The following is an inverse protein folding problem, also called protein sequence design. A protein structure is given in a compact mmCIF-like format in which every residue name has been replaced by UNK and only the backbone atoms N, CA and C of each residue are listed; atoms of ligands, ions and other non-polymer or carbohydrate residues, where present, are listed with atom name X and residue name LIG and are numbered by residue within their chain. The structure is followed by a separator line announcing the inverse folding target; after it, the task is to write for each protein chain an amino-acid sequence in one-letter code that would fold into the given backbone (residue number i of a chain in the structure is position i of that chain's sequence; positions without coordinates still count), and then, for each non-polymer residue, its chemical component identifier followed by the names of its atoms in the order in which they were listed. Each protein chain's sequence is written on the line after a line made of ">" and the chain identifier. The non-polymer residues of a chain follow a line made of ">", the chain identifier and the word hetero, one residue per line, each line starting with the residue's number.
data_IF_326030285773
#
_entry.id   IF_326030285773
#
_cell.length_a   1.000
_cell.length_b   1.000
_cell.length_c   1.000
_cell.angle_alpha   90.00
_cell.angle_beta   90.00
_cell.angle_gamma   90.00
#
_symmetry.space_group_name_H-M   'P 1'
#
loop_
_entity.id
_entity.type
_entity.pdbx_description
1 polymer ?
#
# COMPACT_ATOMS: atom_id res chain seq x y z
N UNK A 1 -10.10 -20.79 -7.26
CA UNK A 1 -9.93 -22.22 -8.38
C UNK A 1 -10.48 -21.61 -9.65
N UNK A 2 -9.59 -21.88 -10.75
CA UNK A 2 -9.40 -21.51 -12.26
C UNK A 2 -10.05 -22.22 -13.12
N UNK A 3 -10.97 -22.20 -13.69
CA UNK A 3 -11.50 -23.15 -14.90
C UNK A 3 -10.74 -22.74 -15.85
N UNK A 4 -10.16 -24.42 -16.68
CA UNK A 4 -9.58 -24.49 -18.13
C UNK A 4 -10.81 -25.53 -18.48
N UNK A 5 -11.85 -24.51 -19.55
CA UNK A 5 -12.61 -25.23 -20.08
C UNK A 5 -12.45 -27.18 -20.23
N UNK A 6 -12.99 -28.02 -19.64
CA UNK A 6 -14.24 -29.17 -19.67
C UNK A 6 -13.14 -29.73 -20.44
N UNK A 7 -12.13 -30.27 -19.93
CA UNK A 7 -11.11 -31.49 -19.87
C UNK A 7 -10.75 -31.99 -18.80
N UNK A 8 -11.39 -33.15 -18.74
CA UNK A 8 -10.85 -34.54 -17.66
C UNK A 8 -9.62 -34.77 -17.80
N UNK A 9 -8.29 -33.91 -17.01
CA UNK A 9 -7.29 -34.38 -16.63
C UNK A 9 -7.01 -36.19 -16.25
N UNK A 10 -6.64 -37.14 -17.07
CA UNK A 10 -6.24 -38.09 -17.42
C UNK A 10 -4.61 -38.39 -16.47
N UNK A 11 -4.68 -39.63 -15.27
CA UNK A 11 -3.44 -39.61 -14.90
C UNK A 11 -2.69 -40.02 -15.80
N UNK A 12 -1.40 -39.21 -16.20
CA UNK A 12 -0.34 -39.56 -17.34
C UNK A 12 -0.47 -38.82 -17.82
N UNK A 13 -1.24 -37.75 -18.44
CA UNK A 13 -1.37 -36.46 -18.76
C UNK A 13 -0.30 -35.39 -19.09
N UNK A 14 0.25 -35.24 -19.85
CA UNK A 14 1.52 -33.97 -19.64
C UNK A 14 0.81 -32.62 -19.27
N UNK A 15 1.64 -31.97 -17.86
CA UNK A 15 1.69 -30.92 -17.04
C UNK A 15 1.67 -29.99 -18.11
N UNK A 16 0.37 -29.30 -19.22
CA UNK A 16 0.61 -28.23 -19.57
C UNK A 16 1.33 -26.74 -19.29
N UNK A 17 1.85 -26.83 -17.79
CA UNK A 17 2.89 -25.31 -17.28
C UNK A 17 4.52 -26.18 -18.23
N UNK A 18 4.46 -27.38 -18.29
CA UNK A 18 6.00 -27.53 -18.62
C UNK A 18 6.16 -27.58 -19.92
N UNK A 19 5.07 -27.25 -21.00
CA UNK A 19 4.84 -26.86 -22.17
C UNK A 19 5.14 -25.15 -22.35
N UNK A 20 4.80 -24.43 -21.34
CA UNK A 20 4.99 -22.91 -21.57
C UNK A 20 6.37 -22.78 -21.28
N UNK A 21 6.22 -22.10 -22.63
CA UNK A 21 8.28 -21.46 -23.03
C UNK A 21 8.07 -19.91 -23.00
N UNK A 22 6.79 -19.49 -22.87
CA UNK A 22 6.80 -17.57 -22.47
C UNK A 22 6.30 -17.49 -21.60
N UNK A 23 7.31 -16.49 -21.01
CA UNK A 23 7.02 -15.71 -19.79
C UNK A 23 5.76 -14.83 -19.70
N UNK A 24 4.69 -14.19 -18.86
CA UNK A 24 4.51 -13.23 -18.74
C UNK A 24 4.00 -11.73 -19.56
N UNK A 25 5.69 -11.64 -18.79
CA UNK A 25 6.21 -10.32 -19.75
C UNK A 25 6.60 -10.50 -21.19
N UNK A 26 6.53 -11.62 -22.12
CA UNK A 26 7.30 -11.81 -23.42
C UNK A 26 5.44 -11.88 -23.82
N UNK A 27 4.35 -12.80 -23.21
CA UNK A 27 3.32 -12.50 -23.71
C UNK A 27 2.81 -11.33 -23.75
N UNK A 28 2.83 -10.50 -22.61
CA UNK A 28 1.97 -8.99 -22.51
C UNK A 28 3.00 -8.44 -24.00
N UNK A 29 4.32 -8.29 -24.01
CA UNK A 29 4.77 -7.88 -24.95
C UNK A 29 4.19 -8.35 -26.30
N UNK A 30 4.31 -9.37 -26.79
CA UNK A 30 3.30 -9.63 -27.93
C UNK A 30 2.20 -9.35 -27.86
N UNK A 31 1.44 -9.48 -27.06
CA UNK A 31 -0.43 -8.77 -26.82
C UNK A 31 -0.31 -7.29 -27.57
N UNK A 32 0.62 -6.52 -27.09
CA UNK A 32 1.05 -4.94 -27.23
C UNK A 32 1.18 -5.02 -28.64
N UNK A 33 2.23 -5.22 -29.21
CA UNK A 33 2.80 -5.79 -30.88
C UNK A 33 1.32 -6.28 -31.51
N UNK A 34 0.87 -6.77 -31.27
CA UNK A 34 -0.35 -7.37 -31.89
C UNK A 34 -0.97 -5.84 -32.57
N UNK A 35 -1.86 -5.65 -30.86
CA UNK A 35 -2.25 -4.46 -31.03
C UNK A 35 -2.14 -2.90 -31.96
N UNK A 36 -0.88 -2.93 -31.70
CA UNK A 36 -0.36 -1.66 -32.49
C UNK A 36 -0.18 -2.03 -33.71
N UNK A 37 0.22 -3.54 -34.48
CA UNK A 37 -0.05 -3.84 -36.08
C UNK A 37 -1.51 -3.63 -36.47
N UNK A 38 -2.57 -3.78 -35.52
CA UNK A 38 -3.57 -3.81 -35.82
C UNK A 38 -4.59 -2.17 -36.03
N UNK A 39 -3.78 -1.49 -34.83
CA UNK A 39 -4.33 -0.17 -35.00
C UNK A 39 -3.30 0.57 -36.50
N UNK A 40 -2.09 0.10 -36.76
CA UNK A 40 -1.63 0.44 -37.68
C UNK A 40 -1.92 -0.06 -39.54
N UNK A 41 -2.86 -0.63 -39.54
CA UNK A 41 -3.11 -1.51 -40.25
C UNK A 41 -4.45 -0.41 -40.78
N UNK A 42 -4.18 -0.56 -42.22
CA UNK A 42 -5.11 0.17 -43.26
C UNK A 42 -6.79 -0.79 -43.08
N UNK A 43 -7.56 0.42 -42.58
CA UNK A 43 -8.66 0.14 -42.86
C UNK A 43 -9.59 0.90 -43.76
N UNK A 44 -10.39 0.20 -44.50
CA UNK A 44 -10.72 0.86 -45.91
C UNK A 44 -11.94 1.86 -45.71
N UNK A 45 -12.32 1.08 -44.21
CA UNK A 45 -14.17 1.50 -44.01
C UNK A 45 -13.92 3.32 -43.33
N UNK A 46 -12.29 3.35 -43.10
CA UNK A 46 -12.53 4.82 -42.24
C UNK A 46 -12.38 6.12 -43.14
N UNK A 47 -11.88 5.79 -44.59
CA UNK A 47 -11.53 6.71 -45.20
C UNK A 47 -12.89 6.95 -45.83
N UNK A 48 -13.80 6.54 -45.82
CA UNK A 48 -15.49 6.81 -45.86
C UNK A 48 -16.07 7.68 -44.80
N UNK A 49 -15.78 7.52 -43.95
CA UNK A 49 -16.46 8.14 -42.50
C UNK A 49 -16.02 9.40 -42.36
N UNK A 50 -15.10 10.34 -42.99
CA UNK A 50 -14.36 11.31 -42.26
C UNK A 50 -13.33 11.77 -43.79
N UNK A 51 -13.96 13.26 -43.93
CA UNK A 51 -12.50 13.67 -44.86
C UNK A 51 -11.42 14.36 -44.14
N UNK A 52 -11.56 13.90 -43.00
CA UNK A 52 -10.17 14.26 -42.45
C UNK A 52 -8.65 13.91 -42.74
N UNK A 53 -9.29 12.75 -42.64
CA UNK A 53 -7.81 11.71 -43.62
C UNK A 53 -7.34 12.40 -44.45
N UNK A 54 -8.09 12.38 -45.45
CA UNK A 54 -7.45 12.51 -47.01
C UNK A 54 -7.15 14.20 -46.92
N UNK A 55 -7.55 15.22 -46.55
CA UNK A 55 -7.51 16.58 -45.91
C UNK A 55 -5.73 16.33 -45.58
N UNK A 56 -5.58 15.10 -44.56
CA UNK A 56 -4.20 15.36 -44.08
C UNK A 56 -3.32 14.48 -44.16
N UNK A 57 -3.62 13.81 -45.80
CA UNK A 57 -3.02 12.93 -46.73
C UNK A 57 -2.11 11.38 -45.84
N UNK A 58 -2.89 11.27 -44.79
CA UNK A 58 -2.36 10.16 -44.23
C UNK A 58 -3.49 8.47 -44.49
N UNK A 59 -3.09 7.90 -44.07
CA UNK A 59 -4.03 6.49 -44.46
C UNK A 59 -4.61 6.17 -43.97
N UNK A 60 -5.65 5.51 -44.37
CA UNK A 60 -7.17 5.37 -43.04
C UNK A 60 -7.01 4.31 -42.30
N UNK A 61 -6.05 4.78 -41.36
CA UNK A 61 -5.16 3.57 -40.19
C UNK A 61 -6.57 4.24 -39.22
N UNK A 62 -6.65 3.18 -38.14
CA UNK A 62 -7.60 3.32 -36.24
C UNK A 62 -6.80 4.34 -35.82
N UNK A 63 -5.29 4.28 -35.89
CA UNK A 63 -3.96 5.13 -35.12
C UNK A 63 -4.72 6.58 -35.99
N UNK A 64 -4.41 6.63 -37.10
CA UNK A 64 -4.20 8.01 -37.89
C UNK A 64 -5.17 8.95 -37.90
N UNK A 65 -6.98 8.15 -37.57
CA UNK A 65 -7.97 8.34 -37.52
C UNK A 65 -8.15 9.38 -35.84
N UNK A 66 -7.70 8.55 -34.75
CA UNK A 66 -8.06 8.97 -33.47
C UNK A 66 -7.22 10.58 -33.72
N UNK A 67 -5.94 9.91 -33.46
CA UNK A 67 -4.41 11.27 -33.99
C UNK A 67 -5.19 12.56 -34.18
N UNK A 68 -5.90 12.40 -35.60
CA UNK A 68 -6.57 13.45 -36.22
C UNK A 68 -7.11 14.17 -36.00
N UNK A 69 -8.62 12.98 -35.08
CA UNK A 69 -9.73 13.84 -34.77
C UNK A 69 -9.16 14.69 -33.28
N UNK A 70 -8.53 14.06 -32.40
CA UNK A 70 -7.42 14.31 -31.14
C UNK A 70 -7.20 16.04 -31.32
N UNK A 71 -6.32 15.97 -32.68
CA UNK A 71 -5.67 17.18 -32.88
C UNK A 71 -6.68 18.21 -33.30
N UNK A 72 -7.74 18.25 -34.46
CA UNK A 72 -8.89 19.06 -34.47
C UNK A 72 -9.52 19.03 -33.15
N UNK A 73 -9.58 18.60 -32.33
CA UNK A 73 -10.25 18.80 -30.97
C UNK A 73 -12.00 18.38 -31.12
N UNK A 74 -12.18 17.48 -32.30
CA UNK A 74 -13.52 16.82 -32.85
C UNK A 74 -13.92 16.16 -31.16
N UNK A 75 -13.73 15.99 -30.35
CA UNK A 75 -13.97 14.90 -29.04
C UNK A 75 -14.54 15.88 -27.63
N UNK A 76 -15.44 15.36 -27.14
CA UNK A 76 -15.90 15.54 -25.97
C UNK A 76 -15.24 14.85 -25.00
N UNK A 77 -13.65 14.95 -24.71
CA UNK A 77 -12.95 14.13 -24.15
C UNK A 77 -12.78 14.92 -22.66
N UNK A 78 -12.60 14.60 -21.73
CA UNK A 78 -12.55 15.02 -20.19
C UNK A 78 -11.04 14.57 -19.91
N UNK A 79 -9.99 15.59 -19.26
CA UNK A 79 -8.56 15.12 -18.97
C UNK A 79 -9.20 14.84 -17.19
N UNK A 80 -8.79 13.33 -17.05
CA UNK A 80 -8.66 13.03 -15.80
C UNK A 80 -7.50 13.35 -15.10
N UNK A 81 -7.03 13.15 -13.74
CA UNK A 81 -5.97 12.87 -12.86
C UNK A 81 -5.54 11.64 -13.06
N UNK A 82 -4.10 11.20 -13.22
CA UNK A 82 -3.67 9.84 -13.05
C UNK A 82 -3.88 9.06 -12.28
N UNK A 83 -3.60 9.83 -10.81
CA UNK A 83 -3.50 9.29 -9.57
C UNK A 83 -4.97 9.05 -9.33
N UNK A 84 -6.10 9.97 -9.34
CA UNK A 84 -7.44 9.60 -9.23
C UNK A 84 -7.99 8.46 -10.26
N UNK A 85 -7.47 8.55 -11.56
CA UNK A 85 -8.15 7.31 -12.36
C UNK A 85 -7.22 5.96 -11.71
N UNK A 86 -6.12 5.90 -11.22
CA UNK A 86 -5.37 4.67 -10.96
C UNK A 86 -5.71 4.19 -9.65
N UNK A 87 -5.86 5.15 -8.49
CA UNK A 87 -6.69 5.01 -7.08
C UNK A 87 -7.81 4.40 -7.64
N UNK A 88 -8.70 4.34 -8.33
CA UNK A 88 -10.24 3.88 -8.94
C UNK A 88 -10.39 2.03 -9.35
N UNK A 89 -9.04 2.23 -9.80
CA UNK A 89 -8.59 0.45 -10.21
C UNK A 89 -8.56 -0.24 -9.47
N UNK A 90 -7.66 0.11 -7.56
CA UNK A 90 -7.01 -0.22 -6.70
C UNK A 90 -8.53 -0.64 -5.62
N UNK A 91 -8.21 -1.72 -4.93
CA UNK A 91 -8.68 -1.93 -3.65
C UNK A 91 -9.16 -1.17 -2.59
N UNK A 92 -9.85 -0.65 -2.00
CA UNK A 92 -10.04 0.27 -1.17
C UNK A 92 -9.18 -0.25 0.46
N UNK A 93 -8.67 0.60 1.47
CA UNK A 93 -8.30 0.02 2.61
C UNK A 93 -8.65 0.95 3.21
N UNK A 94 -8.68 1.23 4.34
CA UNK A 94 -8.71 1.98 5.72
C UNK A 94 -7.21 2.29 6.45
N UNK A 95 -6.90 3.63 6.55
CA UNK A 95 -5.55 4.17 6.79
C UNK A 95 -6.21 4.89 8.03
N UNK A 96 -5.02 4.93 8.33
CA UNK A 96 -5.32 6.01 10.02
C UNK A 96 -4.21 7.61 9.75
N UNK A 97 -4.59 8.42 9.88
CA UNK A 97 -3.71 9.59 10.00
C UNK A 97 -3.00 9.92 11.94
N UNK A 98 -2.18 9.41 11.84
CA UNK A 98 -1.20 9.31 13.12
C UNK A 98 -0.27 10.79 13.35
N UNK A 99 0.09 10.92 14.77
CA UNK A 99 1.40 11.92 14.93
C UNK A 99 2.64 11.30 14.02
N UNK A 100 2.68 10.06 13.55
CA UNK A 100 3.67 9.93 12.69
C UNK A 100 3.76 9.81 11.36
N UNK A 101 2.28 10.28 11.19
CA UNK A 101 2.09 9.77 9.35
C UNK A 101 1.11 9.07 9.21
N UNK A 102 0.53 8.87 7.90
CA UNK A 102 -0.59 8.47 7.30
C UNK A 102 -0.05 6.79 7.75
N UNK A 103 -1.19 6.06 8.53
CA UNK A 103 -0.65 4.37 9.27
C UNK A 103 -1.37 3.62 8.34
N UNK A 104 -0.50 2.66 7.62
CA UNK A 104 -1.31 1.74 7.02
C UNK A 104 -1.50 0.15 8.46
N UNK A 105 -0.61 0.05 8.97
CA UNK A 105 -0.47 -0.94 9.49
C UNK A 105 0.56 -0.69 11.29
N UNK A 106 0.76 -1.44 11.81
CA UNK A 106 2.01 -1.71 12.87
C UNK A 106 3.40 -0.99 12.68
N UNK A 107 3.68 -1.54 11.35
CA UNK A 107 5.32 -1.03 10.85
C UNK A 107 5.53 0.00 9.12
N UNK A 108 4.32 0.03 8.82
CA UNK A 108 4.17 1.05 7.98
C UNK A 108 3.51 2.02 7.90
N UNK A 109 4.27 3.29 7.35
CA UNK A 109 3.74 4.65 7.34
C UNK A 109 4.31 5.94 6.29
N UNK A 110 3.15 6.46 5.95
CA UNK A 110 3.13 6.78 4.58
C UNK A 110 3.48 8.56 4.77
N UNK A 111 3.92 9.20 4.35
CA UNK A 111 3.76 10.83 3.81
C UNK A 111 3.49 11.02 2.28
N UNK A 112 2.88 12.56 2.77
CA UNK A 112 2.21 12.93 1.41
C UNK A 112 2.87 14.46 0.94
N UNK A 113 3.19 14.65 -0.33
CA UNK A 113 3.60 16.10 -0.55
C UNK A 113 2.72 16.93 -0.50
N UNK A 114 2.54 17.41 1.06
CA UNK A 114 1.35 18.60 0.77
C UNK A 114 1.54 19.43 1.96
N UNK A 115 1.43 21.07 2.16
CA UNK A 115 2.06 22.01 2.86
C UNK A 115 0.89 21.72 4.14
N UNK A 116 0.10 21.06 4.49
CA UNK A 116 -0.66 20.76 5.80
C UNK A 116 -0.64 19.63 6.22
N UNK A 117 0.40 19.04 5.39
CA UNK A 117 0.64 17.27 6.09
C UNK A 117 1.57 17.77 7.77
N UNK A 118 2.50 18.26 8.20
CA UNK A 118 3.18 18.55 8.81
C UNK A 118 1.91 18.86 10.29
N UNK A 119 0.98 19.73 9.74
CA UNK A 119 0.12 20.69 10.49
C UNK A 119 -1.14 18.91 11.16
N UNK A 120 -1.28 18.12 10.13
CA UNK A 120 -1.73 17.05 10.53
C UNK A 120 -1.43 16.30 11.72
N UNK A 121 -0.20 15.82 11.12
CA UNK A 121 0.64 15.15 12.18
C UNK A 121 0.50 15.82 13.63
N UNK A 122 0.51 17.21 14.04
CA UNK A 122 0.87 18.03 14.87
C UNK A 122 -1.10 17.81 15.91
N UNK A 123 -2.03 17.74 14.50
CA UNK A 123 -3.41 17.27 15.19
C UNK A 123 -3.66 16.09 15.91
N UNK A 124 -2.55 15.14 14.95
CA UNK A 124 -3.13 13.98 15.42
C UNK A 124 -2.00 13.38 16.60
N UNK A 125 -1.59 14.24 16.93
CA UNK A 125 -0.93 14.20 18.24
C UNK A 125 -1.78 14.60 19.50
N UNK A 126 -2.58 15.70 19.05
CA UNK A 126 -3.04 16.60 20.39
C UNK A 126 -4.81 15.56 20.47
N UNK A 127 -5.08 15.95 19.53
CA UNK A 127 -6.46 15.19 19.53
C UNK A 127 -6.71 13.92 19.08
N UNK A 128 -5.94 13.01 18.67
CA UNK A 128 -6.19 11.37 18.78
C UNK A 128 -5.95 11.33 17.25
N UNK A 129 -5.85 10.05 16.53
CA UNK A 129 -5.93 9.89 15.41
C UNK A 129 -7.25 9.26 14.39
N UNK A 130 -7.21 9.93 13.06
CA UNK A 130 -8.76 9.76 12.06
C UNK A 130 -8.90 8.69 11.20
N UNK A 131 -9.04 8.40 10.39
CA UNK A 131 -9.58 7.18 9.24
C UNK A 131 -9.38 8.00 8.04
N UNK A 132 -8.94 7.54 7.09
CA UNK A 132 -8.66 7.93 5.83
C UNK A 132 -8.69 6.86 4.86
N UNK A 133 -9.84 7.29 3.75
CA UNK A 133 -9.64 6.18 2.79
C UNK A 133 -8.55 6.25 1.97
N UNK A 134 -8.34 4.55 1.47
CA UNK A 134 -7.27 5.00 0.84
C UNK A 134 -7.04 3.48 -0.02
N UNK A 135 -6.39 3.44 -1.44
CA UNK A 135 -6.25 2.45 -2.39
C UNK A 135 -5.27 2.44 -2.83
N UNK A 136 -4.88 1.19 -2.78
CA UNK A 136 -3.59 0.21 -2.53
C UNK A 136 -3.08 -1.15 -3.62
N UNK A 137 -1.90 -0.59 -4.13
CA UNK A 137 -1.53 -1.54 -4.88
C UNK A 137 -1.03 -2.75 -4.25
N UNK A 138 -1.13 -3.70 -4.85
CA UNK A 138 -1.30 -5.44 -4.36
C UNK A 138 0.21 -5.60 -4.84
N UNK A 139 1.11 -5.01 -6.03
CA UNK A 139 2.14 -5.25 -6.43
C UNK A 139 3.68 -4.42 -5.92
N UNK A 140 2.95 -3.56 -5.46
CA UNK A 140 4.09 -2.80 -4.40
C UNK A 140 3.73 -1.47 -3.90
N UNK A 141 4.13 -1.82 -2.33
CA UNK A 141 3.68 -1.15 -0.85
C UNK A 141 4.47 0.02 -1.19
N UNK A 142 5.73 0.25 -1.94
CA UNK A 142 6.17 2.05 -1.93
C UNK A 142 4.92 2.95 -1.64
N UNK A 143 4.43 2.83 -2.34
CA UNK A 143 2.96 4.08 -2.37
C UNK A 143 1.93 3.74 -2.16
N UNK A 144 0.75 4.79 -1.64
CA UNK A 144 -0.73 4.41 -1.32
C UNK A 144 -1.15 5.38 -1.79
N UNK A 145 -2.34 5.70 -2.77
CA UNK A 145 -3.34 6.58 -2.95
C UNK A 145 -4.37 7.13 -1.65
N UNK A 146 -4.62 8.38 -1.20
CA UNK A 146 -5.21 8.34 -0.05
C UNK A 146 -6.18 9.59 -0.55
N UNK A 147 -7.48 9.52 0.16
CA UNK A 147 -8.33 10.58 -0.33
C UNK A 147 -8.14 11.62 1.37
N UNK A 148 -7.50 12.59 1.16
CA UNK A 148 -7.17 13.44 2.22
C UNK A 148 -8.44 14.32 2.97
N UNK A 149 -9.11 14.66 2.27
CA UNK A 149 -10.59 15.32 2.06
C UNK A 149 -11.69 14.50 1.63
N UNK A 150 -12.95 14.74 2.54
CA UNK A 150 -13.78 13.91 1.29
C UNK A 150 -14.06 14.29 0.62
N UNK A 151 -14.25 15.64 0.17
CA UNK A 151 -14.47 16.30 -1.44
C UNK A 151 -13.11 16.48 -2.27
N UNK A 152 -12.14 15.81 -2.25
CA UNK A 152 -10.99 15.56 -2.76
C UNK A 152 -10.59 14.52 -3.46
N UNK A 153 -10.16 14.41 -4.53
CA UNK A 153 -9.79 13.14 -4.75
C UNK A 153 -8.05 12.66 -4.32
N UNK A 154 -7.52 11.44 -4.50
CA UNK A 154 -6.87 10.63 -4.47
C UNK A 154 -5.44 11.33 -4.87
N UNK A 155 -4.36 11.69 -3.42
CA UNK A 155 -3.25 11.69 -3.44
C UNK A 155 -2.74 11.29 -3.41
N UNK A 156 -1.33 10.60 -4.08
CA UNK A 156 -0.48 9.66 -3.80
C UNK A 156 0.65 9.86 -2.78
N UNK A 157 0.95 9.39 -1.93
CA UNK A 157 1.80 9.25 -0.52
C UNK A 157 2.56 8.01 -0.79
N UNK A 158 4.11 8.55 -0.16
CA UNK A 158 5.03 7.74 -0.66
C UNK A 158 5.50 6.85 0.90
N UNK A 159 5.92 5.81 0.75
CA UNK A 159 6.47 5.08 2.09
C UNK A 159 7.36 5.86 2.61
N UNK A 160 7.47 5.94 3.86
CA UNK A 160 8.42 6.78 4.94
C UNK A 160 9.63 5.89 5.10
N UNK A 161 11.00 6.65 5.10
CA UNK A 161 11.98 6.15 5.47
C UNK A 161 12.26 5.03 6.41
N UNK A 162 11.55 5.48 7.76
CA UNK A 162 11.61 4.26 8.91
C UNK A 162 10.42 3.07 7.88
N UNK A 163 10.08 2.75 7.30
CA UNK A 163 9.05 1.94 6.71
C UNK A 163 9.72 1.09 5.52
N UNK A 164 10.91 1.36 5.04
CA UNK A 164 11.30 1.29 3.82
C UNK A 164 12.00 -0.17 3.94
N UNK A 165 11.69 -0.96 5.05
CA UNK A 165 12.15 -2.32 4.79
C UNK A 165 10.72 -2.92 3.92
N UNK A 166 9.84 -2.36 3.70
CA UNK A 166 8.87 -3.08 3.11
C UNK A 166 8.60 -1.82 1.58
N UNK A 167 9.18 -1.19 1.38
CA UNK A 167 9.85 -0.71 -0.43
C UNK A 167 9.81 -1.97 -1.33
N UNK A 168 8.65 -1.67 -2.30
CA UNK A 168 8.93 -2.47 -3.34
C UNK A 168 8.52 -3.90 -3.08
N UNK A 169 7.41 -4.05 -2.22
CA UNK A 169 6.90 -4.97 -1.65
C UNK A 169 5.97 -5.33 -2.22
N UNK A 170 5.63 -6.82 -2.47
CA UNK A 170 4.14 -7.39 -2.87
C UNK A 170 2.94 -7.70 -1.59
N UNK A 171 2.16 -7.21 -1.21
CA UNK A 171 1.08 -7.05 -0.53
C UNK A 171 1.18 -8.06 0.47
N UNK A 172 1.32 -9.54 -0.11
CA UNK A 172 1.30 -10.28 0.22
C UNK A 172 2.12 -10.98 1.10
N UNK A 173 3.38 -10.36 0.63
CA UNK A 173 4.80 -10.08 1.71
C UNK A 173 4.02 -9.26 3.30
N UNK A 174 3.84 -8.02 2.88
CA UNK A 174 3.70 -7.39 4.02
C UNK A 174 2.21 -7.89 4.93
N UNK A 175 1.81 -8.74 4.86
CA UNK A 175 0.32 -9.64 5.47
C UNK A 175 1.08 -11.02 5.98
N UNK A 176 1.71 -11.31 5.17
CA UNK A 176 2.67 -12.56 5.75
C UNK A 176 3.68 -12.44 6.96
N UNK A 177 4.22 -10.97 6.43
CA UNK A 177 4.93 -10.32 8.22
C UNK A 177 4.14 -10.09 8.74
N UNK A 178 3.12 -9.42 8.60
CA UNK A 178 2.55 -9.34 10.19
C UNK A 178 1.79 -10.40 10.75
N UNK A 179 1.40 -11.18 10.11
CA UNK A 179 0.35 -13.10 10.52
C UNK A 179 2.31 -13.84 11.31
N UNK A 180 3.03 -13.62 10.51
CA UNK A 180 4.18 -14.25 11.57
C UNK A 180 5.14 -13.41 12.76
N UNK A 181 4.49 -11.94 12.60
CA UNK A 181 4.76 -11.06 13.89
C UNK A 181 3.73 -11.23 15.00
N UNK A 182 2.21 -11.52 14.47
CA UNK A 182 1.42 -12.28 15.62
C UNK A 182 1.78 -13.45 15.67
N UNK A 183 2.18 -14.29 15.29
CA UNK A 183 2.56 -15.84 15.47
C UNK A 183 3.46 -16.14 16.57
N UNK A 184 4.74 -15.55 16.08
CA UNK A 184 5.73 -15.42 16.81
C UNK A 184 5.06 -14.73 18.52
N UNK A 185 4.73 -13.61 18.37
CA UNK A 185 4.18 -13.26 19.80
C UNK A 185 3.68 -14.31 20.55
N UNK A 186 2.67 -14.92 19.93
CA UNK A 186 1.39 -15.66 20.69
C UNK A 186 2.98 -17.06 21.08
N UNK A 187 4.10 -17.51 20.71
CA UNK A 187 4.79 -18.41 20.70
C UNK A 187 5.62 -18.44 21.82
N UNK A 188 5.68 -17.18 22.06
CA UNK A 188 6.58 -16.51 22.67
C UNK A 188 6.24 -16.86 24.47
N UNK A 189 6.65 -17.78 24.85
CA UNK A 189 6.97 -18.47 25.96
C UNK A 189 7.85 -17.85 27.51
N UNK A 190 7.82 -17.52 28.41
CA UNK A 190 8.53 -16.89 29.04
C UNK A 190 9.64 -18.32 29.35
N UNK A 191 10.96 -17.59 29.17
CA UNK A 191 12.18 -18.37 29.18
C UNK A 191 12.70 -18.67 30.81
N UNK A 192 13.25 -19.53 31.27
CA UNK A 192 13.94 -20.07 32.55
C UNK A 192 14.84 -18.61 33.07
N UNK A 193 15.35 -18.06 32.42
CA UNK A 193 16.17 -16.15 32.26
C UNK A 193 14.87 -15.39 32.51
N UNK A 194 14.12 -15.16 32.04
CA UNK A 194 13.01 -14.28 32.03
C UNK A 194 11.89 -14.22 33.04
N UNK A 195 11.43 -15.74 33.81
CA UNK A 195 11.29 -15.89 34.61
C UNK A 195 12.44 -15.63 36.20
N UNK A 196 13.45 -15.73 36.35
CA UNK A 196 14.55 -15.08 37.25
C UNK A 196 14.61 -13.71 36.97
N UNK A 197 15.00 -13.44 35.81
CA UNK A 197 14.70 -12.00 36.22
C UNK A 197 13.19 -11.08 36.42
N UNK A 198 12.26 -11.73 36.25
CA UNK A 198 11.14 -11.34 36.99
C UNK A 198 11.22 -11.60 38.50
N UNK A 199 11.30 -12.50 39.25
CA UNK A 199 11.56 -12.80 40.46
C UNK A 199 12.42 -11.61 41.26
N UNK A 200 13.86 -11.85 40.65
CA UNK A 200 14.85 -10.70 40.87
C UNK A 200 14.15 -9.15 41.01
N UNK A 201 13.18 -8.58 39.87
CA UNK A 201 12.67 -7.46 40.15
C UNK A 201 11.52 -7.46 41.33
N UNK A 202 10.76 -8.50 41.16
CA UNK A 202 10.04 -8.48 42.63
C UNK A 202 10.90 -7.98 44.15
N UNK A 203 12.03 -9.13 44.06
CA UNK A 203 13.08 -9.16 45.33
C UNK A 203 13.00 -7.47 45.63
N UNK A 204 13.87 -6.56 44.57
CA UNK A 204 14.32 -5.75 44.58
C UNK A 204 12.92 -4.41 44.95
N UNK A 205 11.79 -4.92 44.10
CA UNK A 205 11.38 -3.80 44.55
C UNK A 205 10.63 -4.22 46.21
N UNK A 206 10.62 -5.30 46.55
CA UNK A 206 9.84 -5.45 47.61
C UNK A 206 11.45 -4.44 49.06
N UNK A 207 12.37 -4.73 48.55
CA UNK A 207 13.62 -4.59 49.19
C UNK A 207 13.74 -3.27 49.41
N UNK A 208 13.37 -2.50 48.15
CA UNK A 208 13.27 -1.02 48.14
C UNK A 208 11.72 -0.08 48.70
N UNK A 209 11.22 -0.95 48.83
CA UNK A 209 9.52 -0.45 49.83
C UNK A 209 9.59 -0.93 51.23
N UNK A 210 10.41 -2.21 51.65
CA UNK A 210 11.27 -2.12 53.10
C UNK A 210 12.03 -0.97 53.75
N UNK A 211 12.89 -0.65 52.72
CA UNK A 211 14.08 -0.02 53.26
C UNK A 211 13.37 1.68 52.96
N UNK A 212 12.64 2.22 52.28
CA UNK A 212 11.58 2.96 52.35
C UNK A 212 10.84 3.56 53.63
N UNK A 213 10.42 2.11 53.89
CA UNK A 213 9.43 2.62 55.43
C UNK A 213 10.63 2.60 56.36
N UNK A 214 11.19 1.85 56.43
CA UNK A 214 12.51 2.32 57.11
C UNK A 214 12.88 3.48 57.87
N UNK A 215 13.18 4.02 56.25
CA UNK A 215 13.83 5.25 56.36
C UNK A 215 12.71 6.27 56.81
N UNK A 216 11.35 6.24 56.71
CA UNK A 216 10.31 6.84 57.23
C UNK A 216 10.06 7.53 58.56
N UNK A 217 10.00 5.98 59.06
CA UNK A 217 10.09 5.72 60.55
C UNK A 217 11.16 6.78 61.26
N UNK A 218 12.30 6.13 60.85
CA UNK A 218 13.66 6.88 61.48
C UNK A 218 13.29 8.38 61.57
N UNK A 219 13.37 8.94 60.06
CA UNK A 219 12.64 10.71 60.35
C UNK A 219 11.32 10.96 61.13
N UNK A 220 10.64 10.19 61.16
CA UNK A 220 9.68 10.11 62.44
C UNK A 220 10.06 10.34 63.63
N UNK A 221 11.34 9.54 63.94
CA UNK A 221 11.70 9.66 65.27
C UNK A 221 12.42 10.82 65.76
N UNK A 222 13.21 10.92 64.47
CA UNK A 222 14.40 11.89 64.69
C UNK A 222 13.31 13.69 64.86
N UNK A 223 12.13 13.20 64.96
CA UNK A 223 11.17 14.90 64.47
C UNK A 223 10.62 15.16 65.85
N UNK A 224 10.78 14.85 67.23
CA UNK A 224 9.64 14.96 67.89
C UNK A 224 10.90 15.18 69.19
N UNK A 225 10.15 16.47 69.84
CA UNK A 225 11.52 17.12 70.43
C UNK A 225 11.46 16.28 71.40
N UNK A 226 12.63 16.19 72.26
CA UNK A 226 12.63 15.48 73.55
C UNK A 226 12.61 17.03 74.54
N UNK A 227 11.33 17.04 75.05
CA UNK A 227 10.86 17.26 76.44
C UNK A 227 11.80 17.70 77.44
#
# INVERSE_FOLDING_TARGET
>A
MGTTKGRHYIRGDRDPRLDATLTLSEVTKLLIDQVLEHNSSIFDGLAGQTPLLVESGLPPTPLNYWNTHLKRHRHALNKADEADIRARLLPVEQVSMTSKGIRLNDDMYYECDRAEFEDWKVIARSNGRWKLEARIDQDNASFIYVRLRPSEGFTRCTLMTRSSSFEERHRADVLYFEDWKKVSKKRSKPTSKSIERHNRRKTITANAREELKKNLLSKQRQKKPSA
#
